data_IF_727449750489
#
_entry.id   IF_727449750489
#
_cell.length_a   1.000
_cell.length_b   1.000
_cell.length_c   1.000
_cell.angle_alpha   90.00
_cell.angle_beta   90.00
_cell.angle_gamma   90.00
#
_symmetry.space_group_name_H-M   'P 1'
#
loop_
_entity.id
_entity.type
_entity.pdbx_description
1 polymer ?
#
# COMPACT_ATOMS: atom_id res chain seq x y z
N UNK A 1 -0.32 -15.32 26.03
CA UNK A 1 -0.37 -14.18 25.12
C UNK A 1 -0.72 -14.95 23.59
N UNK A 2 -1.92 -14.81 23.01
CA UNK A 2 -2.08 -15.77 21.73
C UNK A 2 -2.31 -14.70 20.35
N UNK A 3 -1.66 -13.89 20.41
CA UNK A 3 -1.73 -12.89 19.32
C UNK A 3 -0.92 -12.90 18.00
N UNK A 4 -1.72 -12.94 16.86
CA UNK A 4 -0.86 -13.32 15.34
C UNK A 4 -1.02 -12.59 14.77
N UNK A 5 0.39 -12.99 13.92
CA UNK A 5 0.29 -11.31 12.94
C UNK A 5 0.68 -11.61 11.71
N UNK A 6 0.53 -10.88 10.24
CA UNK A 6 0.48 -11.54 9.23
C UNK A 6 1.02 -10.10 8.38
N UNK A 7 1.75 -10.09 8.25
CA UNK A 7 2.54 -9.49 7.12
C UNK A 7 2.47 -9.51 6.06
N UNK A 8 1.70 -8.72 5.21
CA UNK A 8 1.83 -8.87 4.00
C UNK A 8 2.51 -7.76 2.83
N UNK A 9 3.47 -8.44 2.21
CA UNK A 9 4.86 -7.25 1.52
C UNK A 9 4.46 -7.67 -0.11
N UNK A 10 4.71 -6.79 -0.90
CA UNK A 10 5.10 -6.40 -2.31
C UNK A 10 6.68 -6.35 -2.00
N UNK A 11 7.14 -8.01 -2.78
CA UNK A 11 8.81 -8.19 -3.02
C UNK A 11 9.50 -7.15 -3.40
N UNK A 12 9.39 -6.14 -3.93
CA UNK A 12 9.83 -5.32 -4.44
C UNK A 12 9.40 -3.53 -4.20
N UNK A 13 9.10 -3.54 -3.07
CA UNK A 13 9.05 -2.54 -2.19
C UNK A 13 9.50 -2.79 -0.67
N UNK A 14 10.74 -1.54 -0.96
CA UNK A 14 11.70 -1.05 0.16
C UNK A 14 11.30 -0.76 1.67
N UNK A 15 9.88 -0.37 1.68
CA UNK A 15 9.50 0.24 2.97
C UNK A 15 9.39 -0.07 4.06
N UNK A 16 8.70 -1.62 4.18
CA UNK A 16 8.99 -2.98 5.22
C UNK A 16 10.62 -2.74 5.54
N UNK A 17 11.59 -2.78 4.54
CA UNK A 17 12.83 -3.24 5.01
C UNK A 17 13.58 -2.53 5.43
N UNK A 18 13.34 -1.03 5.62
CA UNK A 18 13.49 0.32 6.71
C UNK A 18 13.02 0.58 7.82
N UNK A 19 14.04 0.12 9.40
CA UNK A 19 15.61 0.59 8.91
C UNK A 19 16.31 -0.70 9.02
N UNK A 20 15.92 -1.59 8.86
CA UNK A 20 16.92 -3.15 8.80
C UNK A 20 17.77 -2.72 7.33
N UNK A 21 17.79 -1.81 6.45
CA UNK A 21 18.50 -1.79 5.34
C UNK A 21 19.77 -1.18 5.85
N UNK A 22 19.60 0.08 6.71
CA UNK A 22 20.44 0.69 7.13
C UNK A 22 21.25 0.46 7.99
N UNK A 23 20.96 -0.68 9.17
CA UNK A 23 21.53 -1.25 10.27
C UNK A 23 21.69 -3.19 9.95
N UNK A 24 21.62 -3.57 8.70
CA UNK A 24 21.84 -4.65 8.57
C UNK A 24 22.74 -5.60 7.50
N UNK A 25 23.17 -4.40 6.05
CA UNK A 25 23.95 -5.06 5.29
C UNK A 25 25.46 -4.84 5.62
N UNK A 26 25.56 -3.21 6.65
CA UNK A 26 26.74 -3.44 7.23
C UNK A 26 27.76 -4.10 8.75
N UNK A 27 26.82 -4.73 8.90
CA UNK A 27 26.83 -5.72 9.95
C UNK A 27 26.57 -7.15 10.36
N UNK A 28 26.27 -7.47 9.32
CA UNK A 28 26.67 -9.31 9.27
C UNK A 28 27.02 -9.83 10.25
N UNK A 29 28.56 -9.58 10.47
CA UNK A 29 29.46 -9.79 11.79
C UNK A 29 29.00 -9.64 12.98
N UNK A 30 27.90 -8.62 13.40
CA UNK A 30 27.56 -7.71 14.81
C UNK A 30 26.60 -8.22 14.81
N UNK A 31 25.73 -8.93 14.39
CA UNK A 31 24.02 -9.42 14.45
C UNK A 31 23.99 -9.88 16.27
N UNK A 32 24.76 -10.77 16.77
CA UNK A 32 24.88 -11.09 18.21
C UNK A 32 24.73 -9.57 18.94
N UNK A 33 25.51 -9.09 18.94
CA UNK A 33 25.81 -7.39 19.37
C UNK A 33 24.54 -6.40 19.40
N UNK A 34 24.00 -6.17 18.26
CA UNK A 34 22.69 -5.26 17.93
C UNK A 34 21.50 -5.90 18.55
N UNK A 35 21.32 -7.16 18.61
CA UNK A 35 20.07 -7.51 19.33
C UNK A 35 20.45 -6.86 21.06
N UNK A 36 21.79 -6.43 21.39
CA UNK A 36 21.43 -5.80 22.66
C UNK A 36 21.43 -4.40 22.87
N UNK A 37 21.44 -3.85 21.77
CA UNK A 37 21.31 -2.21 21.88
C UNK A 37 19.31 -1.99 21.73
N UNK A 38 19.56 -0.98 22.75
CA UNK A 38 17.77 -0.35 22.89
C UNK A 38 17.12 -0.38 21.31
N UNK A 39 17.97 0.35 20.10
CA UNK A 39 17.51 0.54 18.73
C UNK A 39 17.40 -0.73 17.52
N UNK A 40 17.12 -2.05 18.41
CA UNK A 40 17.10 -2.72 17.25
C UNK A 40 15.80 -3.03 16.75
N UNK A 41 15.69 -3.49 15.35
CA UNK A 41 14.22 -3.62 14.92
C UNK A 41 14.18 -4.77 14.30
N UNK A 42 13.15 -5.29 15.26
CA UNK A 42 13.24 -6.92 14.28
C UNK A 42 11.64 -7.25 13.96
N UNK A 43 11.21 -7.49 13.10
CA UNK A 43 9.75 -8.09 12.38
C UNK A 43 9.44 -8.86 13.17
N UNK A 44 7.90 -9.01 13.30
CA UNK A 44 7.51 -10.15 13.99
C UNK A 44 6.01 -10.51 13.43
N UNK A 45 5.76 -11.60 13.72
CA UNK A 45 4.52 -12.26 12.91
C UNK A 45 4.95 -12.88 11.62
N UNK A 46 4.09 -14.03 10.58
CA UNK A 46 4.74 -14.80 9.37
C UNK A 46 4.54 -13.74 8.42
N UNK A 47 5.58 -13.53 7.46
CA UNK A 47 5.04 -13.08 5.94
C UNK A 47 4.20 -13.82 5.06
N UNK A 48 3.97 -12.69 4.28
CA UNK A 48 3.03 -13.00 2.80
C UNK A 48 3.69 -12.64 1.88
N UNK A 49 4.75 -12.96 1.45
CA UNK A 49 5.68 -12.17 0.40
C UNK A 49 4.99 -12.58 -1.03
N UNK A 50 4.27 -11.41 -1.81
CA UNK A 50 3.69 -11.10 -3.12
C UNK A 50 4.25 -10.84 -4.03
N UNK A 51 4.38 -10.80 -5.16
CA UNK A 51 4.81 -10.51 -6.82
C UNK A 51 4.15 -9.59 -7.53
N UNK A 52 4.24 -8.20 -7.52
CA UNK A 52 3.40 -7.49 -8.08
C UNK A 52 3.42 -8.08 -9.75
N UNK A 53 4.93 -8.45 -10.18
CA UNK A 53 5.45 -9.11 -11.53
C UNK A 53 4.10 -9.98 -12.05
N UNK A 54 3.93 -10.73 -11.33
CA UNK A 54 2.69 -11.73 -11.43
C UNK A 54 1.44 -11.78 -11.90
N UNK A 55 1.04 -10.19 -11.55
CA UNK A 55 -0.16 -9.80 -12.42
C UNK A 55 -0.25 -9.41 -13.65
N UNK A 56 -1.32 -10.19 -14.59
CA UNK A 56 -1.51 -9.52 -15.76
C UNK A 56 -2.08 -8.42 -15.90
N UNK A 57 -2.01 -7.31 -14.77
CA UNK A 57 -2.98 -6.08 -14.95
C UNK A 57 -1.95 -4.83 -15.02
N UNK A 58 -0.61 -5.24 -14.07
CA UNK A 58 -0.15 -4.45 -13.99
C UNK A 58 1.12 -3.87 -14.62
N UNK A 59 1.88 -2.93 -15.22
CA UNK A 59 2.59 -2.81 -16.05
C UNK A 59 4.23 -2.93 -15.35
N UNK A 60 5.43 -3.18 -16.10
CA UNK A 60 6.55 -3.09 -15.38
C UNK A 60 6.57 -1.42 -15.21
N UNK A 61 7.04 -1.19 -13.90
CA UNK A 61 7.68 0.44 -13.63
C UNK A 61 8.97 0.17 -12.62
N UNK A 62 9.92 1.48 -12.34
CA UNK A 62 10.68 1.50 -11.50
C UNK A 62 10.25 2.63 -10.36
N UNK A 63 9.03 2.82 -10.32
CA UNK A 63 7.93 4.32 -9.08
C UNK A 63 7.67 3.36 -8.05
N UNK A 64 8.78 3.48 -7.19
CA UNK A 64 8.47 3.31 -5.58
C UNK A 64 6.98 3.03 -5.05
N UNK A 65 7.04 4.55 -5.48
CA UNK A 65 5.32 4.83 -4.93
C UNK A 65 4.44 3.59 -5.77
N UNK A 66 4.56 3.07 -6.65
CA UNK A 66 3.49 1.94 -7.45
C UNK A 66 3.79 0.74 -6.16
N UNK A 67 5.06 0.20 -5.95
CA UNK A 67 5.30 -0.92 -4.85
C UNK A 67 4.58 -1.09 -3.73
N UNK A 68 5.05 0.44 -3.04
CA UNK A 68 4.63 0.62 -1.56
C UNK A 68 2.44 0.96 -1.75
N UNK A 69 1.72 1.16 -3.03
CA UNK A 69 0.92 1.48 -2.63
C UNK A 69 -0.18 0.37 -2.49
N UNK A 70 -1.14 0.60 -1.67
CA UNK A 70 -1.72 -0.56 -0.66
C UNK A 70 -2.89 -0.84 -1.73
N UNK A 71 -3.56 -0.20 -2.55
CA UNK A 71 -4.85 -0.82 -3.74
C UNK A 71 -3.91 -1.22 -4.39
N UNK A 72 -2.51 -1.63 -4.85
CA UNK A 72 -1.54 -2.59 -5.47
C UNK A 72 -1.85 -4.06 -4.30
N UNK A 73 -1.40 -3.50 -3.55
CA UNK A 73 -1.33 -4.79 -2.23
C UNK A 73 -2.93 -5.73 -2.15
N UNK A 74 -3.57 -4.73 -1.99
CA UNK A 74 -5.07 -5.41 -2.03
C UNK A 74 -5.36 -6.48 -2.77
N UNK A 75 -5.06 -5.68 -4.28
CA UNK A 75 -4.87 -6.14 -6.09
C UNK A 75 -4.30 -7.54 -6.13
N UNK A 76 -2.80 -7.63 -5.34
CA UNK A 76 -2.12 -8.78 -5.75
C UNK A 76 -2.59 -9.61 -4.20
N UNK A 77 -3.15 -9.22 -3.33
CA UNK A 77 -3.72 -10.14 -2.58
C UNK A 77 -5.10 -10.97 -2.77
N UNK A 78 -5.79 -10.71 -3.26
CA UNK A 78 -7.07 -10.93 -4.40
C UNK A 78 -6.89 -11.99 -5.37
N UNK A 79 -5.46 -11.80 -6.24
CA UNK A 79 -5.00 -12.62 -7.21
C UNK A 79 -4.27 -13.83 -6.67
N UNK A 80 -3.84 -14.20 -5.55
CA UNK A 80 -2.81 -14.67 -4.58
C UNK A 80 -3.28 -15.90 -4.52
N UNK A 81 -3.33 -17.21 -5.19
CA UNK A 81 -3.37 -18.44 -4.77
C UNK A 81 -2.59 -19.71 -4.45
N UNK A 82 -1.42 -18.96 -3.70
CA UNK A 82 -0.45 -20.11 -3.56
C UNK A 82 1.45 -19.72 -4.37
N UNK A 83 2.31 -20.62 -3.92
CA UNK A 83 3.08 -20.34 -4.80
C UNK A 83 2.71 -20.88 -5.70
N UNK A 84 3.14 -20.82 -7.26
CA UNK A 84 3.44 -21.50 -8.79
C UNK A 84 1.89 -21.10 -9.16
N UNK A 85 1.02 -20.81 -8.84
CA UNK A 85 -0.51 -20.94 -8.89
C UNK A 85 -0.51 -19.90 -9.64
N UNK A 86 -1.36 -19.69 -10.99
CA UNK A 86 -1.93 -18.39 -11.99
C UNK A 86 -2.36 -17.41 -11.07
N UNK A 87 -2.02 -16.13 -11.13
CA UNK A 87 -2.71 -15.09 -11.12
C UNK A 87 -4.32 -15.08 -10.99
N UNK A 88 -5.42 -15.05 -10.41
CA UNK A 88 -6.52 -14.74 -11.20
C UNK A 88 -7.38 -13.92 -9.43
N UNK A 89 -8.15 -12.68 -10.29
CA UNK A 89 -8.97 -12.17 -8.79
C UNK A 89 -9.82 -12.99 -8.55
N UNK A 90 -9.82 -13.12 -7.43
CA UNK A 90 -11.43 -14.17 -6.39
C UNK A 90 -12.35 -13.42 -6.16
N UNK A 91 -12.39 -11.81 -5.71
CA UNK A 91 -13.51 -11.65 -5.04
C UNK A 91 -14.30 -10.44 -6.10
N UNK A 92 -13.55 -10.48 -7.12
CA UNK A 92 -14.48 -9.45 -7.87
C UNK A 92 -14.54 -8.40 -8.15
N UNK A 93 -12.77 -7.65 -7.09
CA UNK A 93 -12.11 -6.38 -6.97
C UNK A 93 -12.29 -5.72 -8.33
N UNK A 94 -12.53 -4.59 -8.74
CA UNK A 94 -12.16 -3.73 -9.67
C UNK A 94 -10.21 -3.77 -9.83
N UNK A 95 -9.77 -3.85 -10.78
CA UNK A 95 -8.28 -3.43 -10.81
C UNK A 95 -8.60 -1.89 -10.91
N UNK A 96 -9.53 -1.36 -11.41
CA UNK A 96 -9.20 0.32 -11.82
C UNK A 96 -8.63 0.95 -10.05
N UNK A 97 -9.54 0.39 -9.15
CA UNK A 97 -8.73 0.81 -7.51
C UNK A 97 -7.22 0.96 -7.74
N UNK A 98 -6.67 0.19 -8.35
CA UNK A 98 -4.81 0.05 -8.21
C UNK A 98 -4.57 1.34 -8.73
N UNK A 99 -4.87 2.42 -9.72
CA UNK A 99 -4.36 3.55 -9.84
C UNK A 99 -5.09 4.92 -9.12
N UNK A 100 -5.94 4.42 -8.08
CA UNK A 100 -6.55 5.53 -7.14
C UNK A 100 -5.38 6.63 -6.66
N UNK A 101 -4.13 6.14 -6.66
CA UNK A 101 -3.21 7.43 -6.16
C UNK A 101 -1.52 6.54 -6.84
N UNK A 102 -1.53 6.14 -7.97
CA UNK A 102 -0.19 5.89 -8.82
C UNK A 102 -0.54 5.37 -10.41
N UNK A 103 0.40 5.12 -11.17
CA UNK A 103 -0.24 5.08 -12.26
C UNK A 103 0.28 3.57 -12.17
N UNK A 104 -0.13 2.16 -12.32
CA UNK A 104 0.20 0.93 -12.36
C UNK A 104 -0.28 -0.19 -13.30
N UNK A 105 -1.37 0.14 -13.71
CA UNK A 105 -2.28 -0.54 -14.77
C UNK A 105 -1.93 -0.10 -16.00
N UNK A 106 -1.71 -1.67 -16.54
CA UNK A 106 -1.28 -0.96 -18.24
C UNK A 106 -2.46 -0.78 -18.91
N UNK A 107 -1.88 0.51 -19.71
CA UNK A 107 -2.42 1.26 -20.82
C UNK A 107 -3.52 0.29 -21.44
N UNK A 108 -3.89 -0.52 -21.85
CA UNK A 108 -4.84 -0.45 -22.69
C UNK A 108 -6.19 -0.95 -22.15
N UNK A 109 -5.95 -1.16 -20.15
CA UNK A 109 -7.10 -0.99 -19.80
C UNK A 109 -7.90 0.75 -19.48
N UNK A 110 -7.43 1.83 -19.91
CA UNK A 110 -7.76 3.21 -20.41
C UNK A 110 -8.19 3.43 -19.08
N UNK A 111 -7.64 3.27 -17.84
CA UNK A 111 -8.04 3.87 -16.30
C UNK A 111 -7.12 4.87 -16.11
N UNK A 112 -7.15 6.33 -15.70
CA UNK A 112 -6.28 7.15 -15.58
C UNK A 112 -5.60 7.08 -14.35
N UNK A 113 -4.58 7.28 -14.07
CA UNK A 113 -3.28 7.51 -13.58
C UNK A 113 -3.75 8.74 -11.94
N UNK A 114 -3.70 8.27 -11.28
CA UNK A 114 -4.02 9.00 -9.81
C UNK A 114 -5.29 9.51 -9.70
N UNK A 115 -5.97 8.94 -10.23
CA UNK A 115 -7.83 8.93 -10.49
C UNK A 115 -8.53 9.77 -9.23
N UNK A 116 -8.32 9.72 -7.45
CA UNK A 116 -9.02 9.72 -6.69
C UNK A 116 -8.68 11.14 -6.72
N UNK A 117 -9.52 11.62 -6.25
CA UNK A 117 -9.82 13.13 -6.01
C UNK A 117 -11.59 13.24 -6.05
N UNK A 118 -11.51 14.58 -5.12
CA UNK A 118 -12.80 15.01 -4.31
C UNK A 118 -13.27 16.14 -5.59
N UNK A 119 -14.22 15.88 -5.71
CA UNK A 119 -15.50 16.77 -6.87
C UNK A 119 -14.63 18.34 -6.84
N UNK A 120 -14.50 18.79 -8.10
CA UNK A 120 -13.66 20.21 -7.74
C UNK A 120 -12.53 20.67 -6.91
N UNK A 121 -11.91 19.48 -6.57
CA UNK A 121 -11.30 19.27 -5.27
C UNK A 121 -11.08 19.75 -3.99
N UNK A 122 -12.58 19.48 -3.28
CA UNK A 122 -13.09 19.86 -2.71
C UNK A 122 -13.79 21.31 -2.14
N UNK A 123 -13.69 22.17 -3.67
CA UNK A 123 -14.63 23.33 -3.77
C UNK A 123 -16.16 23.37 -3.69
N UNK A 124 -16.94 24.18 -3.24
CA UNK A 124 -17.87 24.26 -3.27
C UNK A 124 -18.63 25.61 -3.71
N UNK A 125 -19.77 25.59 -4.37
CA UNK A 125 -20.47 27.05 -4.53
C UNK A 125 -20.94 27.29 -3.37
N UNK A 126 -21.07 28.40 -3.28
CA UNK A 126 -21.91 29.24 -2.22
C UNK A 126 -23.39 29.85 -2.53
N UNK A 127 -24.43 30.32 -2.03
CA UNK A 127 -25.02 30.80 -2.90
C UNK A 127 -25.17 32.38 -3.66
N UNK A 128 -24.02 32.45 -3.43
CA UNK A 128 -23.64 33.98 -4.17
C UNK A 128 -23.08 33.51 -5.29
N UNK A 129 -22.64 32.39 -5.40
CA UNK A 129 -21.94 31.57 -7.21
C UNK A 129 -20.63 31.68 -6.73
N UNK A 130 -20.05 31.67 -6.05
CA UNK A 130 -18.73 32.02 -5.50
C UNK A 130 -18.14 30.73 -5.04
N UNK A 131 -17.21 29.85 -5.46
CA UNK A 131 -16.06 29.46 -5.26
C UNK A 131 -15.42 29.11 -4.15
N UNK A 132 -15.70 28.58 -3.34
CA UNK A 132 -15.48 28.66 -1.69
C UNK A 132 -15.08 27.39 -1.00
N UNK A 133 -14.09 27.36 -0.42
CA UNK A 133 -13.25 25.61 0.23
C UNK A 133 -14.34 25.80 1.25
N UNK A 134 -14.93 24.76 1.98
CA UNK A 134 -16.06 24.62 2.78
C UNK A 134 -15.09 24.30 4.24
N UNK A 135 -15.47 24.81 5.63
CA UNK A 135 -15.23 24.72 6.96
C UNK A 135 -15.40 22.59 6.86
N UNK A 136 -14.30 22.52 7.50
CA UNK A 136 -13.57 21.36 7.61
C UNK A 136 -15.20 21.19 8.65
N UNK A 137 -15.95 19.98 8.50
CA UNK A 137 -16.86 19.39 9.52
C UNK A 137 -16.12 18.54 10.34
N UNK A 138 -15.93 18.87 11.78
CA UNK A 138 -15.86 18.61 13.12
C UNK A 138 -16.89 17.59 13.21
N UNK A 139 -16.40 16.16 12.79
CA UNK A 139 -17.05 15.07 13.74
C UNK A 139 -16.55 15.00 15.28
N UNK A 140 -17.55 15.84 15.76
CA UNK A 140 -17.10 15.65 17.63
C UNK A 140 -18.44 14.39 17.80
N UNK A 141 -17.03 13.25 18.28
CA UNK A 141 -17.46 12.42 18.43
C UNK A 141 -17.94 12.69 20.27
N UNK A 142 -19.20 12.65 20.00
CA UNK A 142 -20.17 12.19 21.24
C UNK A 142 -19.72 10.95 21.72
N UNK A 143 -18.54 11.11 22.91
CA UNK A 143 -18.24 10.01 23.68
C UNK A 143 -19.52 9.88 24.58
N UNK A 144 -20.44 8.29 24.02
CA UNK A 144 -20.89 7.65 25.07
C UNK A 144 -20.27 7.92 26.39
N UNK A 145 -20.86 8.66 27.57
CA UNK A 145 -20.58 8.34 28.93
C UNK A 145 -21.70 7.08 29.48
#
# INVERSE_FOLDING_TARGET
LGVKFLRVVNVHDEVPKVPGILFNEKFKIMRKWIYKLPWSYSHVGVELALDHTHSPFLKPTNDLSCFHNLKALLHLLDGYHGPERRFHLSSGRDPAMVNKSCDFLKEHYLVPPFWRQDANKGMIQNSEGRWVQPDRVRIIEERHT
#
